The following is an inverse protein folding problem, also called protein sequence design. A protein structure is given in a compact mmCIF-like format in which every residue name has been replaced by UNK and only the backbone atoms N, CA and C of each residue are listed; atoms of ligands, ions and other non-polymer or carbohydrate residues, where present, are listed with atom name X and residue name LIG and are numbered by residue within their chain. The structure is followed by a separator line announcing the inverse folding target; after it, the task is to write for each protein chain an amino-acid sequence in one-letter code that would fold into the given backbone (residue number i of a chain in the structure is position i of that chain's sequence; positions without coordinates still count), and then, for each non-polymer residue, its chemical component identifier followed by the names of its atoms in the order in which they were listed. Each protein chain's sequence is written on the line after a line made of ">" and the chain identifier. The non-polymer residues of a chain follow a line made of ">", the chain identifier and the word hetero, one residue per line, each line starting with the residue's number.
data_IF_145237176341
#
_entry.id   IF_145237176341
#
_cell.length_a   1.000
_cell.length_b   1.000
_cell.length_c   1.000
_cell.angle_alpha   90.00
_cell.angle_beta   90.00
_cell.angle_gamma   90.00
#
_symmetry.space_group_name_H-M   'P 1'
#
loop_
_entity.id
_entity.type
_entity.pdbx_description
1 polymer ?
#
# COMPACT_ATOMS: atom_id res chain seq x y z
N UNK A 1 3.03 1.40 -1.93
CA UNK A 1 3.70 2.67 -0.91
C UNK A 1 5.12 2.28 -0.28
N UNK A 2 5.86 1.17 -0.25
CA UNK A 2 7.48 1.09 -0.32
C UNK A 2 7.79 2.02 -1.17
N UNK A 3 8.90 2.76 -0.05
CA UNK A 3 9.96 3.42 -0.60
C UNK A 3 9.06 4.98 -0.39
N UNK A 4 7.85 4.91 -0.34
CA UNK A 4 7.29 6.20 -0.70
C UNK A 4 7.62 7.42 0.21
N UNK A 5 7.92 9.24 0.53
CA UNK A 5 7.84 9.94 1.25
C UNK A 5 6.87 9.80 2.03
N UNK A 6 6.46 9.60 4.29
CA UNK A 6 6.01 9.39 4.68
C UNK A 6 5.20 10.76 4.40
N UNK A 7 5.49 12.09 4.37
CA UNK A 7 4.58 13.28 4.04
C UNK A 7 3.61 12.66 3.08
N UNK A 8 3.79 11.82 2.32
CA UNK A 8 2.74 11.88 0.94
C UNK A 8 1.37 11.03 1.70
N UNK A 9 2.05 10.10 2.10
CA UNK A 9 1.67 8.32 2.34
C UNK A 9 0.33 9.19 3.75
N UNK A 10 1.02 10.15 4.73
CA UNK A 10 0.01 10.72 5.67
C UNK A 10 -0.99 11.90 4.69
N UNK A 11 -0.78 12.87 3.90
CA UNK A 11 -1.56 13.37 3.01
C UNK A 11 -2.75 12.98 2.42
N UNK A 12 -2.24 11.77 1.34
CA UNK A 12 -3.38 10.58 0.94
C UNK A 12 -4.25 10.22 1.51
N UNK A 13 -4.26 10.19 2.86
CA UNK A 13 -5.35 9.20 3.90
C UNK A 13 -5.86 9.79 4.95
N UNK A 14 -5.47 11.03 5.00
CA UNK A 14 -5.85 11.89 5.90
C UNK A 14 -7.44 12.49 5.87
N UNK A 15 -8.43 12.34 4.64
CA UNK A 15 -9.94 12.06 4.68
C UNK A 15 -10.39 11.11 4.41
N UNK A 16 -9.52 9.92 5.05
CA UNK A 16 -10.15 8.28 5.28
C UNK A 16 -10.56 8.01 6.35
N UNK A 17 -10.58 8.94 7.14
CA UNK A 17 -10.83 8.84 8.86
C UNK A 17 -10.15 7.68 9.31
N UNK A 18 -8.73 7.59 8.79
CA UNK A 18 -7.63 6.83 9.47
C UNK A 18 -7.00 7.53 10.40
N UNK A 19 -6.28 6.94 11.64
CA UNK A 19 -5.43 7.39 12.17
C UNK A 19 -3.75 6.72 11.47
N UNK A 20 -3.54 7.66 10.78
CA UNK A 20 -2.71 7.32 9.98
C UNK A 20 -0.89 6.72 11.05
N UNK A 21 -0.81 8.05 11.74
CA UNK A 21 -0.15 8.05 12.41
C UNK A 21 0.57 7.20 13.45
N UNK A 22 -0.75 6.73 13.62
CA UNK A 22 -0.91 5.61 14.78
C UNK A 22 -0.62 4.14 14.15
N UNK A 23 -0.88 3.78 12.88
CA UNK A 23 -0.86 2.85 11.96
C UNK A 23 0.33 2.79 11.62
N UNK A 24 1.49 4.00 10.51
CA UNK A 24 2.74 3.28 10.98
C UNK A 24 3.49 2.82 11.61
N UNK A 25 3.31 3.87 13.29
CA UNK A 25 3.83 3.40 14.40
C UNK A 25 3.81 1.78 14.53
N UNK A 26 2.60 1.58 14.37
CA UNK A 26 2.14 0.34 15.05
C UNK A 26 2.75 -0.85 14.00
N UNK A 27 2.99 -0.74 12.52
CA UNK A 27 3.70 -1.24 11.55
C UNK A 27 4.92 -1.34 11.78
N UNK A 28 5.32 -0.04 12.15
CA UNK A 28 7.04 0.11 12.66
C UNK A 28 7.65 -0.73 14.06
N UNK A 29 6.32 -1.03 14.78
CA UNK A 29 6.88 -1.61 16.00
C UNK A 29 6.13 -2.90 16.12
N UNK A 30 5.73 -3.79 15.27
CA UNK A 30 5.72 -4.90 14.80
C UNK A 30 7.11 -5.41 13.21
N UNK A 31 7.67 -4.65 13.26
CA UNK A 31 8.72 -4.79 12.09
C UNK A 31 8.16 -5.54 10.76
N UNK A 32 6.84 -4.23 10.63
CA UNK A 32 6.50 -4.82 8.99
C UNK A 32 7.12 -3.54 8.20
N UNK A 33 7.94 -2.23 8.97
CA UNK A 33 8.22 -1.65 8.08
C UNK A 33 9.18 -0.87 9.08
N UNK A 34 9.97 0.19 8.31
CA UNK A 34 10.50 1.14 9.35
C UNK A 34 10.63 2.58 8.30
N UNK A 35 10.92 3.61 8.74
CA UNK A 35 11.23 4.71 8.10
C UNK A 35 12.51 4.90 7.78
N UNK A 36 13.21 5.41 6.14
CA UNK A 36 14.64 5.30 6.63
C UNK A 36 15.29 6.95 6.91
N UNK A 37 16.07 6.86 7.11
CA UNK A 37 17.13 7.75 7.29
C UNK A 37 16.55 9.55 6.47
N UNK A 38 16.41 8.89 5.09
CA UNK A 38 15.56 10.36 4.12
C UNK A 38 13.89 10.56 4.29
N UNK A 39 13.23 9.75 5.39
CA UNK A 39 11.87 9.86 5.84
C UNK A 39 11.02 9.08 4.91
N UNK A 40 11.78 7.61 4.33
CA UNK A 40 10.99 6.90 3.18
C UNK A 40 10.10 6.23 4.24
N UNK A 41 9.20 5.35 3.70
CA UNK A 41 8.92 4.44 3.91
C UNK A 41 9.63 2.87 3.62
N UNK A 42 9.80 2.19 4.20
CA UNK A 42 10.82 1.02 3.71
C UNK A 42 10.26 -0.52 4.63
N UNK A 43 9.59 -1.50 3.28
CA UNK A 43 9.35 -2.71 4.13
C UNK A 43 9.99 -3.39 3.34
N UNK A 44 10.12 -4.38 3.99
CA UNK A 44 10.71 -6.20 3.60
C UNK A 44 9.91 -6.28 2.06
N UNK A 45 10.76 -6.79 1.66
CA UNK A 45 10.15 -7.50 0.09
C UNK A 45 9.49 -8.60 0.49
N UNK A 46 9.20 -9.52 1.67
CA UNK A 46 7.97 -10.42 2.14
C UNK A 46 6.86 -10.13 2.38
N UNK A 47 7.08 -8.84 3.45
CA UNK A 47 5.95 -8.12 3.88
C UNK A 47 4.97 -7.93 2.23
N UNK A 48 5.72 -6.71 1.45
CA UNK A 48 5.27 -6.08 0.13
C UNK A 48 5.31 -7.66 -0.80
N UNK A 49 5.18 -8.57 -0.52
CA UNK A 49 5.03 -9.80 -1.33
C UNK A 49 3.47 -10.67 -0.84
N UNK A 50 3.60 -10.41 0.70
CA UNK A 50 2.54 -10.74 1.67
C UNK A 50 1.50 -9.64 1.23
N UNK A 51 1.33 -8.47 1.26
CA UNK A 51 0.46 -7.49 1.26
C UNK A 51 -0.24 -7.48 -0.41
N UNK A 52 0.40 -7.90 -1.23
CA UNK A 52 0.38 -8.29 -2.61
C UNK A 52 -0.67 -9.08 -2.92
N UNK A 53 -0.23 -10.27 -2.39
CA UNK A 53 -0.65 -11.84 -2.31
C UNK A 53 -2.13 -11.34 -1.35
N UNK A 54 -2.65 -10.69 -0.39
CA UNK A 54 -3.57 -10.39 0.03
C UNK A 54 -5.15 -9.73 -0.86
N UNK A 55 -4.17 -9.08 -1.79
CA UNK A 55 -4.80 -8.24 -2.23
C UNK A 55 -5.38 -8.64 -4.17
N UNK A 56 -4.51 -9.91 -4.38
CA UNK A 56 -4.72 -10.59 -5.25
C UNK A 56 -5.94 -11.95 -4.85
N UNK A 57 -5.80 -12.44 -3.75
CA UNK A 57 -6.78 -13.40 -3.17
C UNK A 57 -8.52 -12.82 -2.83
N UNK A 58 -8.48 -11.38 -3.18
CA UNK A 58 -9.44 -10.68 -2.94
C UNK A 58 -10.78 -10.98 -3.89
N UNK A 59 -9.94 -11.42 -5.69
CA UNK A 59 -10.80 -11.86 -6.29
C UNK A 59 -9.96 -12.34 -7.67
N UNK A 60 -10.30 -13.13 -8.64
CA UNK A 60 -9.88 -13.43 -9.69
C UNK A 60 -9.75 -12.07 -10.96
N UNK A 61 -11.22 -11.56 -10.76
CA UNK A 61 -11.39 -10.49 -11.71
C UNK A 61 -10.68 -9.24 -10.92
N UNK A 62 -9.39 -8.24 -11.79
CA UNK A 62 -8.77 -7.29 -11.07
C UNK A 62 -9.78 -5.78 -10.52
N UNK A 63 -10.65 -5.84 -11.64
CA UNK A 63 -11.59 -4.62 -11.11
C UNK A 63 -12.50 -4.99 -10.06
N UNK A 64 -12.79 -6.15 -9.59
CA UNK A 64 -13.32 -6.42 -7.85
C UNK A 64 -12.34 -6.43 -6.73
N UNK A 65 -10.91 -6.51 -7.02
CA UNK A 65 -10.10 -5.93 -6.33
C UNK A 65 -10.03 -4.51 -5.30
N UNK A 66 -9.77 -4.29 -4.31
CA UNK A 66 -9.17 -3.04 -3.58
C UNK A 66 -8.30 -2.06 -4.14
N UNK A 67 -7.16 -2.86 -4.44
CA UNK A 67 -6.18 -2.54 -5.39
C UNK A 67 -6.07 -2.48 -6.13
N UNK A 68 -5.50 -2.38 -7.54
CA UNK A 68 -4.67 -2.79 -8.75
C UNK A 68 -3.26 -2.51 -8.86
N UNK A 69 -2.13 -3.88 -8.98
CA UNK A 69 -0.90 -3.37 -8.63
C UNK A 69 -0.35 -3.26 -10.04
N UNK A 70 -0.14 -4.33 -10.94
CA UNK A 70 0.36 -4.21 -11.98
C UNK A 70 -0.39 -3.19 -13.15
N UNK A 71 0.28 -2.76 -14.08
CA UNK A 71 -0.24 -1.56 -14.84
C UNK A 71 -1.27 -1.78 -16.38
N UNK A 72 -0.92 -3.23 -16.71
CA UNK A 72 -1.51 -3.58 -17.73
C UNK A 72 -3.12 -3.77 -17.39
N UNK A 73 -3.47 -4.36 -15.92
CA UNK A 73 -4.65 -4.63 -15.54
C UNK A 73 -5.64 -3.68 -15.28
N UNK A 74 -4.23 -2.01 -13.98
CA UNK A 74 -4.84 -1.23 -14.47
C UNK A 74 -5.47 -0.29 -15.35
N UNK A 75 -4.57 -0.21 -16.53
CA UNK A 75 -5.45 0.09 -17.96
C UNK A 75 -6.45 -0.70 -18.47
N UNK A 76 -6.93 -1.97 -18.44
CA UNK A 76 -8.10 -2.62 -18.98
C UNK A 76 -8.78 -2.46 -18.24
N UNK A 77 -8.63 -2.44 -16.67
CA UNK A 77 -10.15 -1.91 -15.87
C UNK A 77 -10.54 -0.99 -16.22
N UNK A 78 -9.77 0.42 -15.82
CA UNK A 78 -9.77 1.37 -16.45
C UNK A 78 -10.13 1.65 -18.25
N UNK A 79 -10.42 1.03 -18.96
CA UNK A 79 -10.65 1.50 -20.30
C UNK A 79 -11.82 0.32 -20.32
N UNK A 80 -12.49 -0.42 -19.35
CA UNK A 80 -13.90 -0.67 -19.13
C UNK A 80 -14.87 -0.18 -18.11
N UNK A 81 -14.70 1.14 -17.56
CA UNK A 81 -15.29 1.89 -16.85
C UNK A 81 -16.18 2.31 -17.86
#
# INVERSE_FOLDING_TARGET
>A
FNNAPIGNVKTFLVDKNLDVVNGLKTLADKSLMHISTVGRIVMHCLVQQLGTHIVLEQSDEPGKRQFLIDAEEIRDVLANE
#
